data_IF_920894162993
#
_entry.id   IF_920894162993
#
_cell.length_a   1.000
_cell.length_b   1.000
_cell.length_c   1.000
_cell.angle_alpha   90.00
_cell.angle_beta   90.00
_cell.angle_gamma   90.00
#
_symmetry.space_group_name_H-M   'P 1'
#
loop_
_entity.id
_entity.type
_entity.pdbx_description
1 polymer ?
#
# COMPACT_ATOMS: atom_id res chain seq x y z
N UNK A 1 -48.08 -22.60 -11.47
CA UNK A 1 -48.61 -23.12 -9.87
C UNK A 1 -47.31 -22.72 -9.18
N UNK A 2 -47.48 -21.49 -8.08
CA UNK A 2 -47.29 -22.28 -6.70
C UNK A 2 -46.18 -22.99 -5.97
N UNK A 3 -45.28 -22.43 -5.51
CA UNK A 3 -45.38 -21.95 -4.76
C UNK A 3 -43.97 -21.14 -4.06
N UNK A 4 -44.09 -19.32 -3.30
CA UNK A 4 -43.07 -18.94 -2.89
C UNK A 4 -43.09 -19.37 -1.23
N UNK A 5 -41.89 -19.62 -0.99
CA UNK A 5 -42.09 -18.53 0.43
C UNK A 5 -40.09 -18.38 0.82
N UNK A 6 -40.08 -17.05 0.40
CA UNK A 6 -38.75 -16.52 1.72
C UNK A 6 -39.47 -15.80 3.27
N UNK A 7 -38.45 -16.88 4.12
CA UNK A 7 -38.86 -15.93 5.11
C UNK A 7 -37.81 -14.93 5.88
N UNK A 8 -38.36 -13.64 6.02
CA UNK A 8 -38.16 -12.72 6.44
C UNK A 8 -37.39 -13.06 8.31
N UNK A 9 -36.13 -12.37 8.42
CA UNK A 9 -35.98 -12.47 9.83
C UNK A 9 -35.95 -10.78 10.32
N UNK A 10 -36.78 -10.56 10.89
CA UNK A 10 -37.02 -9.01 11.40
C UNK A 10 -36.44 -8.99 12.76
N UNK A 11 -35.30 -9.22 13.78
CA UNK A 11 -34.92 -9.39 14.93
C UNK A 11 -34.78 -7.53 15.48
N UNK A 12 -35.70 -7.39 15.85
CA UNK A 12 -35.52 -6.17 16.57
C UNK A 12 -34.76 -6.28 18.35
N UNK A 13 -33.45 -5.33 18.68
CA UNK A 13 -33.67 -5.22 19.74
C UNK A 13 -33.44 -4.32 20.35
N UNK A 14 -34.42 -4.05 21.72
CA UNK A 14 -34.85 -2.58 22.29
C UNK A 14 -33.61 -2.20 22.98
N UNK A 15 -33.96 -0.77 23.48
CA UNK A 15 -33.09 0.19 24.42
C UNK A 15 -33.72 -0.18 25.22
N UNK A 16 -32.50 -0.20 26.49
CA UNK A 16 -32.78 -0.07 28.40
C UNK A 16 -31.55 1.15 28.47
N UNK A 17 -32.02 2.04 28.64
CA UNK A 17 -31.42 3.06 29.72
C UNK A 17 -30.50 2.84 31.28
N UNK A 18 -29.59 3.57 30.71
CA UNK A 18 -28.95 3.34 32.52
C UNK A 18 -27.98 4.38 32.50
N UNK A 19 -28.12 5.71 33.43
CA UNK A 19 -27.33 6.76 33.26
C UNK A 19 -26.64 6.42 34.31
N UNK A 20 -25.23 6.71 34.18
CA UNK A 20 -24.04 6.98 35.19
C UNK A 20 -22.90 7.97 34.84
N UNK A 21 -22.75 8.90 35.29
CA UNK A 21 -21.81 9.89 34.47
C UNK A 21 -20.93 9.91 35.96
N UNK A 22 -19.54 10.20 35.71
CA UNK A 22 -18.74 10.27 36.42
C UNK A 22 -17.50 10.58 35.26
N UNK A 23 -16.75 12.29 35.47
CA UNK A 23 -15.76 12.45 35.38
C UNK A 23 -14.43 12.32 34.23
N UNK A 24 -14.86 13.99 33.78
CA UNK A 24 -13.69 14.22 32.72
C UNK A 24 -11.96 13.62 33.14
N UNK A 25 -11.47 12.82 31.96
CA UNK A 25 -9.94 13.61 31.51
C UNK A 25 -9.63 12.90 30.60
N UNK A 26 -9.83 13.23 29.05
CA UNK A 26 -9.36 12.32 28.19
C UNK A 26 -8.81 13.25 26.83
N UNK A 27 -7.97 13.57 26.85
CA UNK A 27 -6.77 14.35 26.02
C UNK A 27 -7.51 14.36 24.89
N UNK A 28 -8.52 14.36 23.95
CA UNK A 28 -9.06 14.06 22.77
C UNK A 28 -7.39 13.97 22.10
N UNK A 29 -6.71 12.84 21.21
CA UNK A 29 -6.14 13.05 19.86
C UNK A 29 -7.03 14.36 19.01
N UNK A 30 -6.56 15.27 18.30
CA UNK A 30 -7.23 16.13 17.57
C UNK A 30 -6.95 15.31 16.17
N UNK A 31 -7.59 14.81 16.12
CA UNK A 31 -8.37 14.27 14.48
C UNK A 31 -8.56 15.82 13.55
N UNK A 32 -7.70 15.97 13.20
CA UNK A 32 -7.67 16.62 12.13
C UNK A 32 -8.72 16.23 11.20
N UNK A 33 -9.70 16.79 11.48
CA UNK A 33 -11.43 17.23 10.63
C UNK A 33 -10.31 17.87 9.31
N UNK A 34 -10.62 17.45 8.10
CA UNK A 34 -9.74 18.22 6.84
C UNK A 34 -10.64 19.30 6.76
N UNK A 35 -10.39 20.42 6.34
CA UNK A 35 -10.50 21.92 6.16
C UNK A 35 -11.53 21.17 5.03
N UNK A 36 -12.70 21.46 5.22
CA UNK A 36 -14.01 21.69 4.38
C UNK A 36 -13.69 22.98 3.10
N UNK A 37 -13.26 24.15 3.60
CA UNK A 37 -12.73 25.18 2.34
C UNK A 37 -11.76 24.63 1.85
N UNK A 38 -10.99 23.73 0.78
CA UNK A 38 -9.92 23.11 0.25
C UNK A 38 -11.04 23.06 -1.27
N UNK A 39 -10.46 23.72 -2.18
CA UNK A 39 -11.08 24.01 -3.30
C UNK A 39 -11.23 23.33 -4.51
N UNK A 40 -9.84 22.25 -4.01
CA UNK A 40 -9.38 20.80 -4.73
C UNK A 40 -9.44 19.70 -4.25
N UNK A 41 -10.32 18.46 -4.60
CA UNK A 41 -10.40 17.35 -4.56
C UNK A 41 -8.77 17.14 -4.02
N UNK A 42 -9.24 15.95 -2.58
CA UNK A 42 -7.31 15.50 -2.68
C UNK A 42 -7.32 14.52 -3.52
N UNK A 43 -6.98 15.16 -4.79
CA UNK A 43 -6.47 13.75 -5.87
C UNK A 43 -5.45 12.79 -5.72
N UNK A 44 -5.95 11.21 -5.35
CA UNK A 44 -4.72 10.09 -5.05
C UNK A 44 -3.89 10.19 -6.07
N UNK A 45 -2.99 10.34 -6.14
CA UNK A 45 -1.49 10.36 -6.83
C UNK A 45 -0.20 10.77 -6.79
N UNK A 46 -0.53 11.88 -5.94
CA UNK A 46 0.38 12.77 -5.42
C UNK A 46 1.41 11.88 -5.08
N UNK A 47 2.58 11.68 -5.31
CA UNK A 47 4.13 11.48 -3.89
C UNK A 47 3.80 11.54 -2.73
N UNK A 48 4.18 11.05 -1.57
CA UNK A 48 4.00 10.87 -0.30
C UNK A 48 4.77 12.56 0.04
N UNK A 49 5.91 13.09 -0.64
CA UNK A 49 6.30 14.18 -0.43
C UNK A 49 6.24 15.44 -1.13
N UNK A 50 4.64 15.33 -2.34
CA UNK A 50 4.40 16.25 -2.58
C UNK A 50 3.25 16.37 -1.85
N UNK A 51 2.87 16.08 -1.05
CA UNK A 51 1.58 16.31 0.20
C UNK A 51 1.72 16.84 1.18
N UNK A 52 2.65 17.25 1.84
CA UNK A 52 3.34 18.11 2.88
C UNK A 52 4.88 18.33 2.68
N UNK A 53 5.51 19.67 2.78
CA UNK A 53 7.02 19.30 2.54
C UNK A 53 7.11 19.66 4.45
N UNK A 54 7.69 18.39 5.03
CA UNK A 54 7.72 18.57 6.62
C UNK A 54 8.87 19.48 7.04
N UNK A 55 9.45 19.94 8.13
CA UNK A 55 10.82 20.45 8.46
C UNK A 55 11.65 19.84 7.82
N UNK A 56 11.72 18.72 8.23
CA UNK A 56 12.66 17.99 8.03
C UNK A 56 13.44 17.83 6.47
N UNK A 57 12.53 17.58 5.77
CA UNK A 57 12.45 17.33 4.47
C UNK A 57 12.48 18.97 4.03
N UNK A 58 12.03 20.09 4.50
CA UNK A 58 12.34 21.50 4.06
C UNK A 58 14.04 21.91 4.38
N UNK A 59 14.24 20.97 5.66
CA UNK A 59 15.76 21.38 5.72
C UNK A 59 16.68 20.91 5.67
N UNK A 60 16.40 18.92 4.55
CA UNK A 60 17.27 18.52 3.84
C UNK A 60 17.52 19.76 2.34
N UNK A 61 16.47 19.42 2.06
CA UNK A 61 16.13 20.40 0.51
C UNK A 61 17.16 21.79 0.77
N UNK A 62 17.51 22.36 1.33
CA UNK A 62 17.60 23.58 1.84
C UNK A 62 19.33 23.56 2.03
N UNK A 63 19.69 22.12 2.91
CA UNK A 63 20.94 21.77 3.04
C UNK A 63 21.64 21.71 1.66
N UNK A 64 20.95 20.65 0.57
CA UNK A 64 21.38 20.63 -0.69
C UNK A 64 21.58 21.60 -1.70
N UNK A 65 20.28 22.36 -1.37
CA UNK A 65 20.50 23.86 -2.06
C UNK A 65 21.34 24.84 -1.71
N UNK A 66 22.26 24.74 -0.42
CA UNK A 66 23.26 25.43 0.32
C UNK A 66 24.69 24.90 -1.04
N UNK A 67 24.76 23.63 -0.53
CA UNK A 67 25.54 23.05 -1.55
C UNK A 67 25.86 23.35 -3.41
N UNK A 68 24.15 23.36 -4.05
CA UNK A 68 24.48 23.37 -5.39
C UNK A 68 24.38 25.10 -5.84
N UNK A 69 23.29 25.58 -5.20
CA UNK A 69 23.04 27.43 -5.12
C UNK A 69 23.17 27.91 -3.71
N UNK A 70 24.18 28.61 -3.04
CA UNK A 70 23.89 29.16 -1.89
C UNK A 70 23.48 29.97 -1.64
N UNK A 71 23.18 31.23 -2.90
CA UNK A 71 23.02 32.32 -2.86
C UNK A 71 21.03 31.94 -3.08
N UNK A 72 20.49 31.18 -3.89
CA UNK A 72 18.87 31.03 -3.62
C UNK A 72 18.88 30.28 -2.40
N UNK A 73 19.21 29.40 -1.89
CA UNK A 73 19.42 28.99 0.06
C UNK A 73 19.05 30.02 1.11
N UNK A 74 19.97 31.33 0.71
CA UNK A 74 20.01 32.56 2.01
C UNK A 74 18.83 33.13 1.16
N UNK A 75 18.30 33.36 0.32
CA UNK A 75 17.22 34.06 -0.24
C UNK A 75 15.75 33.48 0.49
N UNK A 76 16.25 32.00 0.21
CA UNK A 76 15.00 31.31 1.05
C UNK A 76 15.02 30.92 2.56
N UNK A 77 16.13 31.05 3.31
CA UNK A 77 16.84 31.27 4.64
C UNK A 77 15.90 32.44 5.12
N UNK A 78 15.72 34.15 4.26
CA UNK A 78 14.96 34.89 4.81
C UNK A 78 13.89 34.39 4.52
N UNK A 79 12.80 34.09 3.33
CA UNK A 79 11.86 34.05 3.32
C UNK A 79 11.09 33.14 4.45
N UNK A 80 11.92 31.78 4.84
CA UNK A 80 11.32 31.13 5.70
C UNK A 80 10.43 31.69 6.93
N UNK A 81 10.82 32.82 7.76
CA UNK A 81 10.22 33.42 8.45
C UNK A 81 9.22 34.52 8.07
N UNK A 82 9.77 35.43 7.08
CA UNK A 82 8.65 36.25 6.26
C UNK A 82 7.35 35.99 5.50
N UNK A 83 7.30 34.82 4.86
CA UNK A 83 6.55 34.08 4.37
C UNK A 83 6.48 32.64 4.35
N UNK A 84 6.37 31.99 5.00
CA UNK A 84 6.48 30.58 5.35
C UNK A 84 5.36 29.72 4.28
N UNK A 85 4.52 30.30 3.71
CA UNK A 85 4.02 29.08 2.40
C UNK A 85 4.60 29.62 1.01
N UNK A 86 4.93 30.88 0.94
CA UNK A 86 5.84 31.27 -0.23
C UNK A 86 7.41 30.59 -0.69
N UNK A 87 7.38 30.60 0.68
CA UNK A 87 9.41 29.63 1.10
C UNK A 87 8.98 28.45 0.54
N UNK A 88 7.80 27.33 0.93
CA UNK A 88 7.32 26.02 1.20
C UNK A 88 7.30 26.27 -0.42
N UNK A 89 6.50 27.18 -1.35
CA UNK A 89 6.28 27.31 -3.00
C UNK A 89 7.66 27.48 -3.52
N UNK A 90 8.54 28.90 -2.96
CA UNK A 90 10.00 28.61 -4.08
C UNK A 90 11.05 27.53 -3.43
N UNK A 91 11.11 26.69 -2.55
CA UNK A 91 11.56 25.53 -1.77
C UNK A 91 11.11 24.74 -2.91
N UNK A 92 10.15 24.15 -3.26
CA UNK A 92 10.02 23.12 -3.89
C UNK A 92 10.22 23.24 -5.54
N UNK A 93 10.17 24.44 -6.17
CA UNK A 93 10.52 24.99 -7.44
C UNK A 93 12.31 24.67 -7.49
N UNK A 94 13.14 25.16 -6.61
CA UNK A 94 14.56 25.93 -6.40
C UNK A 94 14.80 24.06 -6.23
N UNK A 95 14.56 22.98 -5.46
CA UNK A 95 15.04 22.32 -4.58
C UNK A 95 14.51 21.16 -5.20
N UNK A 96 13.74 20.87 -6.55
CA UNK A 96 13.03 19.57 -7.16
C UNK A 96 14.38 18.92 -7.62
N UNK A 97 15.50 19.02 -7.73
CA UNK A 97 16.63 17.71 -7.60
C UNK A 97 17.02 17.34 -6.75
N UNK A 98 16.99 18.24 -5.38
CA UNK A 98 17.21 17.31 -4.11
C UNK A 98 15.78 16.43 -3.82
N UNK A 99 14.72 17.16 -4.02
CA UNK A 99 13.29 16.13 -3.78
C UNK A 99 13.19 14.74 -4.63
N UNK A 100 13.92 14.99 -6.24
CA UNK A 100 14.52 13.66 -6.80
C UNK A 100 14.97 13.14 -6.52
N UNK A 101 16.24 13.53 -6.12
CA UNK A 101 17.29 12.34 -5.52
C UNK A 101 16.83 11.37 -4.07
N UNK A 102 15.97 12.41 -2.98
CA UNK A 102 15.25 11.98 -1.77
C UNK A 102 14.07 10.85 -2.74
N UNK A 103 13.33 10.81 -3.44
CA UNK A 103 13.10 9.81 -3.68
C UNK A 103 13.38 8.88 -4.42
N UNK A 104 14.81 9.08 -5.41
CA UNK A 104 15.36 7.59 -5.72
C UNK A 104 15.74 7.12 -4.67
N UNK A 105 16.39 7.55 -3.65
CA UNK A 105 17.16 7.18 -2.28
C UNK A 105 15.86 6.50 -1.66
N UNK A 106 14.60 7.16 -1.53
CA UNK A 106 14.05 6.36 -0.85
C UNK A 106 13.07 5.01 -1.39
N UNK A 107 13.21 5.07 -2.87
CA UNK A 107 13.05 3.85 -4.07
C UNK A 107 13.85 2.62 -3.46
N UNK A 108 14.97 3.16 -4.14
CA UNK A 108 16.32 2.53 -3.82
C UNK A 108 16.26 1.75 -2.22
N UNK A 109 16.12 2.46 -1.02
CA UNK A 109 15.86 1.86 -0.04
C UNK A 109 15.51 0.62 0.58
N UNK A 110 13.74 0.83 -0.41
CA UNK A 110 12.37 0.61 -0.39
C UNK A 110 13.17 -1.03 -1.08
N UNK A 111 13.69 -1.16 -2.17
CA UNK A 111 14.00 -2.14 -3.26
C UNK A 111 14.91 -2.62 -2.39
N UNK A 112 16.08 -2.17 -1.73
CA UNK A 112 16.84 -3.12 -0.53
C UNK A 112 16.31 -3.57 0.61
N UNK A 113 15.26 -3.19 0.90
CA UNK A 113 14.98 -3.67 1.72
C UNK A 113 14.10 -5.10 1.70
N UNK A 114 13.21 -5.12 0.68
CA UNK A 114 12.47 -5.95 -0.40
C UNK A 114 13.59 -6.70 -0.97
N UNK A 115 14.07 -6.46 -1.45
CA UNK A 115 15.28 -7.58 -1.42
C UNK A 115 15.67 -8.51 -0.57
N UNK A 116 16.30 -7.70 0.70
CA UNK A 116 17.12 -8.62 1.79
C UNK A 116 15.85 -9.55 2.23
N UNK A 117 14.48 -8.96 2.32
CA UNK A 117 13.38 -9.98 2.76
C UNK A 117 13.13 -10.83 1.89
N UNK A 118 13.23 -11.15 0.58
CA UNK A 118 13.19 -11.58 -0.48
C UNK A 118 14.44 -12.94 -0.29
N UNK A 119 15.59 -12.65 0.12
CA UNK A 119 16.71 -13.76 0.24
C UNK A 119 16.52 -14.71 1.73
N UNK A 120 16.08 -14.23 2.80
CA UNK A 120 15.76 -14.82 3.80
C UNK A 120 14.35 -15.64 3.83
N UNK A 121 13.37 -14.35 3.18
CA UNK A 121 12.23 -15.87 2.75
C UNK A 121 12.80 -16.73 1.55
N UNK A 122 13.79 -16.44 0.81
CA UNK A 122 14.07 -17.85 -0.29
C UNK A 122 14.76 -18.91 0.51
N UNK A 123 15.56 -18.38 1.62
CA UNK A 123 16.79 -19.31 2.41
C UNK A 123 15.61 -20.08 2.96
N UNK A 124 14.28 -19.67 3.55
CA UNK A 124 13.84 -20.50 5.12
C UNK A 124 12.84 -21.61 3.76
N UNK A 125 12.30 -20.88 2.81
CA UNK A 125 11.33 -21.89 1.88
C UNK A 125 11.78 -22.52 0.33
N UNK A 126 13.51 -22.42 -0.09
CA UNK A 126 13.84 -22.84 -0.92
C UNK A 126 15.38 -22.61 -0.95
N UNK A 127 16.14 -23.57 0.02
CA UNK A 127 17.49 -23.38 0.46
C UNK A 127 18.37 -23.55 -0.35
N UNK A 128 17.96 -24.50 -1.55
CA UNK A 128 19.25 -24.54 -2.65
C UNK A 128 19.23 -23.05 -3.46
N UNK A 129 18.13 -22.54 -3.46
CA UNK A 129 18.13 -21.69 -5.14
C UNK A 129 18.89 -20.46 -3.67
N UNK A 130 18.68 -20.50 -2.71
CA UNK A 130 19.58 -19.54 -1.87
C UNK A 130 21.02 -19.41 -1.91
N UNK A 131 21.59 -20.57 -1.87
CA UNK A 131 22.87 -21.11 -1.76
C UNK A 131 23.67 -21.13 -3.10
N UNK A 132 22.93 -21.68 -4.38
CA UNK A 132 23.28 -21.13 -5.34
C UNK A 132 23.62 -19.58 -5.72
N UNK A 133 22.37 -18.74 -5.06
CA UNK A 133 22.54 -17.64 -5.41
C UNK A 133 23.83 -16.84 -4.58
N UNK A 134 23.94 -17.41 -3.50
CA UNK A 134 24.82 -16.62 -2.30
C UNK A 134 25.80 -16.75 -3.32
N UNK A 135 26.73 -18.05 -3.85
CA UNK A 135 28.31 -18.66 -4.25
C UNK A 135 27.88 -17.72 -5.46
N UNK A 136 27.14 -16.82 -6.74
CA UNK A 136 27.18 -16.43 -7.23
C UNK A 136 28.11 -14.90 -6.72
N UNK A 137 27.40 -14.55 -5.74
CA UNK A 137 27.26 -12.92 -5.02
C UNK A 137 29.09 -12.85 -4.90
N UNK A 138 29.88 -13.51 -4.81
CA UNK A 138 31.67 -13.63 -5.03
C UNK A 138 32.38 -13.70 -5.91
N UNK A 139 32.17 -14.01 -6.89
CA UNK A 139 32.53 -14.75 -8.24
C UNK A 139 31.95 -14.02 -9.25
N UNK A 140 31.01 -13.87 -9.65
CA UNK A 140 30.15 -12.90 -10.86
C UNK A 140 28.93 -12.17 -9.91
N UNK A 141 29.08 -10.66 -10.11
CA UNK A 141 28.40 -10.13 -10.11
C UNK A 141 27.18 -9.38 -10.84
N UNK A 142 27.60 -10.24 -11.84
CA UNK A 142 26.71 -9.59 -13.45
C UNK A 142 25.52 -10.94 -13.29
N UNK A 143 26.07 -12.07 -13.36
CA UNK A 143 25.53 -12.99 -13.22
C UNK A 143 24.47 -13.31 -11.57
N UNK A 144 24.98 -13.14 -10.52
CA UNK A 144 24.50 -12.56 -9.23
C UNK A 144 22.84 -12.00 -9.65
N UNK A 145 22.95 -10.82 -10.23
CA UNK A 145 22.19 -9.97 -10.50
C UNK A 145 21.18 -10.77 -11.40
N UNK A 146 21.73 -11.07 -12.36
CA UNK A 146 20.60 -12.23 -13.11
C UNK A 146 19.69 -13.23 -12.76
N UNK A 147 20.40 -13.75 -12.22
CA UNK A 147 20.21 -15.13 -11.10
C UNK A 147 18.71 -14.35 -10.16
N UNK A 148 19.27 -13.38 -9.49
CA UNK A 148 18.37 -12.79 -8.15
C UNK A 148 16.86 -12.44 -9.10
N UNK A 149 17.04 -11.70 -10.41
CA UNK A 149 16.12 -11.35 -11.58
C UNK A 149 14.86 -12.04 -11.95
N UNK A 150 15.74 -13.45 -11.80
CA UNK A 150 15.16 -14.77 -12.36
C UNK A 150 14.60 -15.29 -11.57
N UNK A 151 15.34 -15.18 -10.16
CA UNK A 151 14.56 -15.69 -8.69
C UNK A 151 13.25 -15.29 -8.41
N UNK A 152 13.00 -13.84 -8.32
CA UNK A 152 12.09 -12.94 -7.93
C UNK A 152 11.65 -13.05 -9.01
N UNK A 153 11.35 -13.59 -10.57
CA UNK A 153 10.31 -13.80 -11.43
C UNK A 153 9.17 -14.87 -11.44
N UNK A 154 10.45 -16.16 -11.06
CA UNK A 154 9.99 -17.54 -10.49
C UNK A 154 8.97 -17.41 -9.24
N UNK A 155 10.04 -16.76 -8.12
CA UNK A 155 9.09 -16.79 -7.03
C UNK A 155 8.73 -15.24 -6.31
N UNK A 156 8.68 -14.53 -6.77
CA UNK A 156 8.32 -13.04 -6.11
C UNK A 156 7.00 -12.98 -5.46
N UNK A 157 6.16 -13.38 -6.65
CA UNK A 157 4.29 -13.52 -6.73
C UNK A 157 4.20 -14.49 -4.80
N UNK A 158 4.96 -15.63 -5.37
CA UNK A 158 4.70 -16.21 -4.00
C UNK A 158 4.93 -15.56 -2.83
N UNK A 159 5.95 -14.86 -2.71
CA UNK A 159 6.77 -14.11 -1.41
C UNK A 159 6.03 -12.58 -1.27
N UNK A 160 5.10 -12.15 -1.94
CA UNK A 160 4.42 -11.36 -2.04
C UNK A 160 3.03 -11.85 -1.49
N UNK A 161 2.49 -12.54 -2.08
CA UNK A 161 1.67 -13.20 -1.22
C UNK A 161 1.80 -14.02 0.05
N UNK A 162 2.45 -15.01 0.42
CA UNK A 162 3.00 -15.29 1.65
C UNK A 162 3.16 -14.04 3.17
N UNK A 163 3.53 -13.08 2.64
CA UNK A 163 3.54 -11.87 3.39
C UNK A 163 2.28 -10.75 3.63
N UNK A 164 1.26 -10.95 2.62
CA UNK A 164 0.01 -10.28 2.41
C UNK A 164 -1.27 -11.18 2.83
N UNK A 165 -1.09 -12.52 2.22
CA UNK A 165 -2.01 -13.67 2.56
C UNK A 165 -1.16 -15.05 3.02
N UNK A 166 -0.80 -15.25 4.31
CA UNK A 166 -0.16 -16.73 4.37
C UNK A 166 -0.81 -17.66 3.52
N UNK A 167 -1.98 -17.88 3.55
CA UNK A 167 -2.82 -18.57 3.17
C UNK A 167 -2.51 -18.81 1.44
N UNK A 168 -2.69 -17.99 1.09
CA UNK A 168 -2.77 -17.49 -0.43
C UNK A 168 -0.69 -18.76 -1.16
N UNK A 169 0.45 -17.78 0.03
CA UNK A 169 1.15 -17.55 -0.42
C UNK A 169 1.76 -19.54 -0.08
N UNK A 170 0.93 -19.93 1.12
CA UNK A 170 1.04 -21.72 1.03
C UNK A 170 0.35 -22.51 -0.68
N UNK A 171 -1.13 -21.92 -1.24
CA UNK A 171 -1.43 -22.36 -1.81
C UNK A 171 -0.42 -22.64 -3.27
N UNK A 172 0.23 -20.92 -3.43
CA UNK A 172 1.10 -20.74 -4.82
C UNK A 172 2.00 -21.01 -4.46
N UNK A 173 2.86 -21.43 -3.27
CA UNK A 173 4.22 -22.45 -3.23
C UNK A 173 4.08 -23.86 -3.56
N UNK A 174 2.47 -24.76 -3.20
CA UNK A 174 2.30 -25.89 -3.56
C UNK A 174 2.11 -26.06 -5.60
N UNK A 175 0.81 -25.20 -5.85
CA UNK A 175 1.20 -25.24 -7.17
C UNK A 175 2.49 -24.65 -7.90
N UNK A 176 3.28 -24.12 -7.98
CA UNK A 176 4.52 -24.08 -8.08
C UNK A 176 5.29 -25.30 -8.08
N UNK A 177 5.39 -26.17 -6.99
CA UNK A 177 6.26 -27.29 -7.00
C UNK A 177 5.32 -28.51 -7.76
N UNK A 178 4.38 -28.76 -8.01
CA UNK A 178 3.56 -29.55 -8.71
C UNK A 178 3.35 -28.60 -10.03
N UNK A 179 3.68 -27.31 -10.46
CA UNK A 179 3.70 -27.19 -11.81
C UNK A 179 5.43 -27.95 -12.14
N UNK A 180 5.93 -27.51 -11.87
CA UNK A 180 7.97 -28.44 -12.20
C UNK A 180 7.17 -30.12 -11.89
N UNK A 181 6.59 -30.36 -11.59
CA UNK A 181 6.39 -32.15 -11.24
C UNK A 181 5.44 -32.59 -12.48
N UNK A 182 4.93 -31.75 -13.12
CA UNK A 182 3.39 -32.21 -14.32
C UNK A 182 4.69 -31.88 -15.59
N UNK A 183 5.97 -30.65 -15.64
CA UNK A 183 6.82 -30.72 -16.22
C UNK A 183 7.89 -32.16 -16.76
N UNK A 184 8.09 -32.53 -15.15
CA UNK A 184 8.72 -33.71 -15.29
C UNK A 184 8.19 -34.71 -15.53
N UNK A 185 6.88 -35.22 -15.34
CA UNK A 185 6.07 -36.41 -15.80
C UNK A 185 5.88 -36.36 -16.89
N UNK A 186 5.52 -34.93 -18.10
CA UNK A 186 5.40 -34.78 -19.66
C UNK A 186 6.50 -35.22 -20.13
N UNK A 187 7.84 -34.80 -19.40
CA UNK A 187 8.89 -35.36 -20.17
C UNK A 187 9.34 -36.68 -20.37
N UNK A 188 9.23 -37.66 -19.26
CA UNK A 188 9.30 -38.75 -19.13
C UNK A 188 8.38 -39.21 -19.59
N UNK A 189 6.99 -39.47 -19.78
CA UNK A 189 5.94 -39.59 -20.45
C UNK A 189 6.31 -39.84 -21.89
N UNK A 190 6.93 -38.71 -22.86
CA UNK A 190 7.46 -38.66 -24.38
C UNK A 190 8.66 -39.03 -24.34
N UNK A 191 9.91 -39.61 -23.29
CA UNK A 191 10.81 -40.28 -23.84
C UNK A 191 10.62 -41.88 -23.54
N UNK A 192 9.55 -41.96 -22.39
CA UNK A 192 9.28 -43.66 -21.86
C UNK A 192 8.76 -44.43 -23.34
N UNK A 193 9.19 -45.84 -23.52
CA UNK A 193 8.90 -46.88 -24.51
C UNK A 193 7.64 -47.30 -24.18
N UNK A 194 7.44 -48.31 -22.81
CA UNK A 194 7.27 -49.04 -22.23
C UNK A 194 5.50 -48.99 -22.25
N UNK A 195 4.42 -49.24 -22.79
CA UNK A 195 2.99 -48.80 -22.70
C UNK A 195 2.65 -49.03 -21.11
N UNK A 196 3.30 -50.29 -20.45
CA UNK A 196 2.87 -49.88 -19.20
C UNK A 196 2.98 -48.65 -18.23
N UNK A 197 4.84 -48.86 -18.49
CA UNK A 197 5.32 -47.17 -17.77
C UNK A 197 4.89 -45.99 -18.17
N UNK A 198 4.08 -46.11 -19.44
CA UNK A 198 3.26 -44.83 -19.69
C UNK A 198 1.88 -44.68 -18.88
N UNK A 199 1.10 -46.08 -18.68
CA UNK A 199 -0.27 -45.71 -17.83
C UNK A 199 0.64 -45.65 -16.72
N UNK A 200 1.37 -45.95 -15.76
CA UNK A 200 1.40 -45.55 -14.60
C UNK A 200 1.89 -43.97 -14.33
N UNK A 201 2.41 -43.39 -15.16
CA UNK A 201 3.34 -41.93 -15.54
C UNK A 201 1.81 -41.22 -15.69
N UNK A 202 1.16 -41.69 -16.81
CA UNK A 202 -0.50 -41.31 -17.23
C UNK A 202 -1.20 -40.73 -16.27
N UNK A 203 -1.35 -42.19 -14.64
CA UNK A 203 -2.26 -41.87 -13.79
C UNK A 203 -1.42 -40.69 -12.66
N UNK A 204 0.08 -40.91 -12.74
CA UNK A 204 0.74 -40.04 -11.67
C UNK A 204 0.12 -38.87 -11.93
N UNK A 205 -0.09 -38.20 -13.59
CA UNK A 205 0.01 -36.64 -14.27
C UNK A 205 -1.35 -36.44 -13.66
N UNK A 206 -2.63 -37.74 -14.01
CA UNK A 206 -3.41 -37.47 -13.59
C UNK A 206 -3.78 -36.67 -11.95
N UNK A 207 -3.41 -37.34 -11.25
CA UNK A 207 -3.45 -36.99 -9.69
C UNK A 207 -2.93 -35.97 -9.29
N UNK A 208 -1.73 -35.17 -10.15
CA UNK A 208 -1.09 -34.20 -9.94
C UNK A 208 -1.91 -32.99 -10.64
N UNK A 209 -2.34 -33.04 -12.06
CA UNK A 209 -3.03 -32.04 -12.45
C UNK A 209 -4.48 -31.98 -11.57
N UNK A 210 -5.10 -32.81 -11.23
CA UNK A 210 -6.14 -32.56 -10.55
C UNK A 210 -6.02 -32.11 -8.90
N UNK A 211 -4.46 -32.04 -8.30
CA UNK A 211 -4.41 -31.14 -7.06
C UNK A 211 -4.30 -30.29 -7.63
N UNK A 212 -3.97 -29.75 -8.66
CA UNK A 212 -3.49 -28.34 -9.23
C UNK A 212 -4.49 -27.76 -9.76
N UNK A 213 -6.01 -28.16 -10.10
CA UNK A 213 -6.98 -27.92 -10.65
C UNK A 213 -7.94 -27.43 -9.16
N UNK A 214 -7.85 -27.96 -8.33
CA UNK A 214 -8.28 -27.45 -6.79
C UNK A 214 -7.57 -26.47 -5.70
N UNK A 215 -6.06 -26.16 -6.17
CA UNK A 215 -5.14 -25.01 -5.67
C UNK A 215 -6.14 -24.06 -6.71
N UNK A 216 -6.25 -23.92 -7.97
CA UNK A 216 -6.67 -22.70 -8.78
C UNK A 216 -7.84 -22.61 -8.56
N UNK A 217 -9.06 -23.52 -7.67
CA UNK A 217 -10.21 -23.20 -7.41
C UNK A 217 -9.78 -22.38 -6.10
N UNK A 218 -9.01 -23.13 -4.90
CA UNK A 218 -9.19 -22.31 -3.78
C UNK A 218 -8.31 -20.75 -3.83
N UNK A 219 -7.39 -20.38 -4.68
CA UNK A 219 -6.52 -19.42 -5.44
C UNK A 219 -8.10 -18.26 -5.40
N UNK A 220 -9.03 -18.50 -6.43
CA UNK A 220 -10.25 -18.17 -6.76
C UNK A 220 -10.86 -17.66 -5.42
N UNK A 221 -11.15 -18.75 -5.17
CA UNK A 221 -11.87 -18.61 -3.59
C UNK A 221 -11.54 -17.89 -2.44
N UNK A 222 -10.05 -17.68 -2.37
CA UNK A 222 -9.30 -16.27 -1.95
C UNK A 222 -9.28 -15.22 -2.13
N UNK A 223 -9.48 -14.88 -3.37
CA UNK A 223 -9.31 -14.29 -4.10
C UNK A 223 -11.19 -13.13 -3.92
N UNK A 224 -11.75 -13.73 -4.13
CA UNK A 224 -13.45 -13.89 -3.63
C UNK A 224 -13.70 -13.26 -2.46
N UNK A 225 -13.22 -13.92 -1.32
CA UNK A 225 -12.66 -13.68 -0.05
C UNK A 225 -12.36 -12.12 0.27
N UNK A 226 -11.70 -11.33 -0.40
CA UNK A 226 -10.98 -10.38 -0.44
C UNK A 226 -11.68 -9.48 -1.22
N UNK A 227 -12.05 -9.74 -2.10
CA UNK A 227 -13.43 -8.86 -2.34
C UNK A 227 -14.68 -8.91 -1.52
N UNK A 228 -15.02 -9.74 -1.17
CA UNK A 228 -16.12 -9.66 -0.02
C UNK A 228 -15.39 -8.43 1.07
N UNK A 229 -14.31 -8.96 1.94
CA UNK A 229 -14.09 -7.88 2.77
C UNK A 229 -13.61 -6.55 2.00
N UNK A 230 -13.21 -6.17 0.91
CA UNK A 230 -12.84 -5.36 0.47
C UNK A 230 -14.29 -3.82 0.22
N UNK A 231 -15.61 -4.88 -0.09
CA UNK A 231 -16.78 -4.70 -0.40
C UNK A 231 -17.41 -3.89 0.60
N UNK A 232 -17.06 -4.85 2.20
CA UNK A 232 -17.57 -4.22 3.82
C UNK A 232 -16.65 -2.64 4.00
N UNK A 233 -15.49 -3.24 3.79
CA UNK A 233 -14.78 -2.07 4.39
C UNK A 233 -15.01 -0.64 3.03
N UNK A 234 -15.16 -0.61 2.09
CA UNK A 234 -16.17 0.51 1.14
C UNK A 234 -17.28 0.59 1.27
N UNK A 235 -18.09 -0.01 1.88
CA UNK A 235 -19.43 0.34 1.93
C UNK A 235 -19.60 0.92 3.73
N UNK A 236 -18.94 0.39 3.79
CA UNK A 236 -18.24 1.75 6.00
C UNK A 236 -18.14 2.96 5.37
N UNK A 237 -16.97 3.16 4.69
CA UNK A 237 -16.53 4.48 4.02
C UNK A 237 -17.60 5.06 3.51
N UNK A 238 -18.31 4.84 2.53
CA UNK A 238 -19.75 4.87 1.67
C UNK A 238 -20.62 5.70 3.17
N UNK A 239 -20.85 5.10 4.18
CA UNK A 239 -21.37 5.52 5.15
C UNK A 239 -20.90 6.95 5.87
N UNK A 240 -20.06 6.25 6.61
CA UNK A 240 -18.98 7.60 6.95
C UNK A 240 -19.22 8.97 5.92
N UNK A 241 -18.93 8.90 5.11
CA UNK A 241 -18.47 9.42 3.75
C UNK A 241 -20.52 10.70 3.88
N UNK A 242 -21.20 9.42 3.65
CA UNK A 242 -22.77 10.22 3.90
C UNK A 242 -23.05 10.60 5.04
N UNK A 243 -22.30 10.42 6.40
CA UNK A 243 -22.66 10.94 7.40
C UNK A 243 -21.60 12.20 8.02
N UNK A 244 -20.70 12.56 7.16
CA UNK A 244 -19.68 13.47 7.57
C UNK A 244 -20.66 14.59 6.50
N UNK A 245 -21.60 14.39 5.17
CA UNK A 245 -21.50 15.05 4.29
C UNK A 245 -23.23 15.36 5.16
N UNK A 246 -24.03 15.07 5.62
CA UNK A 246 -24.99 15.22 6.83
C UNK A 246 -24.69 15.57 7.69
N UNK A 247 -23.58 15.96 8.48
CA UNK A 247 -23.03 16.70 9.52
C UNK A 247 -22.69 18.07 8.86
N UNK A 248 -22.10 18.07 7.75
CA UNK A 248 -21.75 19.46 6.85
C UNK A 248 -22.74 20.21 6.31
N UNK A 249 -23.75 19.42 6.24
CA UNK A 249 -25.33 20.27 5.67
C UNK A 249 -26.11 20.37 6.96
N UNK A 250 -26.04 20.43 8.25
CA UNK A 250 -26.42 21.01 9.32
C UNK A 250 -25.97 22.27 9.20
N UNK A 251 -27.49 23.40 9.66
CA UNK A 251 -27.54 24.92 9.29
C UNK A 251 -26.16 25.42 10.60
N UNK A 252 -26.38 24.49 11.52
CA UNK A 252 -25.87 25.01 12.67
C UNK A 252 -24.33 24.58 12.61
N UNK A 253 -23.66 23.61 12.04
CA UNK A 253 -23.02 23.58 11.58
C UNK A 253 -21.86 24.74 10.43
N UNK A 254 -22.95 24.57 9.33
CA UNK A 254 -23.12 25.36 8.72
C UNK A 254 -22.39 26.98 8.61
N UNK A 255 -22.91 27.21 9.76
CA UNK A 255 -23.49 29.08 10.16
C UNK A 255 -21.42 28.98 11.28
N UNK A 256 -21.55 28.28 12.02
CA UNK A 256 -20.30 28.34 12.65
C UNK A 256 -19.08 27.80 11.65
N UNK A 257 -18.87 27.20 10.63
CA UNK A 257 -17.50 26.73 9.84
C UNK A 257 -17.82 28.18 8.96
N UNK A 258 -18.50 28.65 8.79
CA UNK A 258 -18.64 29.86 8.07
C UNK A 258 -18.19 31.27 8.67
N UNK A 259 -18.68 31.62 9.84
CA UNK A 259 -18.12 32.65 10.83
C UNK A 259 -16.31 32.27 10.96
N UNK A 260 -16.77 30.99 11.30
CA UNK A 260 -14.65 30.76 11.40
C UNK A 260 -13.66 31.21 10.41
N UNK A 261 -14.35 30.54 8.95
CA UNK A 261 -14.04 30.82 7.94
C UNK A 261 -14.03 32.22 7.66
N UNK A 262 -14.65 33.22 7.53
CA UNK A 262 -14.79 34.67 7.96
C UNK A 262 -13.75 35.29 8.85
N UNK A 263 -13.49 35.08 9.89
CA UNK A 263 -12.63 35.15 10.68
C UNK A 263 -11.16 35.27 10.27
N UNK A 264 -11.09 33.77 10.13
CA UNK A 264 -10.04 33.31 9.42
C UNK A 264 -9.86 34.36 8.38
N UNK A 265 -10.39 34.44 7.40
CA UNK A 265 -10.11 35.62 6.10
C UNK A 265 -9.80 37.12 7.02
N UNK A 266 -10.33 37.33 7.97
CA UNK A 266 -10.43 39.03 8.27
C UNK A 266 -9.51 39.79 9.07
N UNK A 267 -9.19 38.55 9.97
CA UNK A 267 -7.85 38.26 11.21
C UNK A 267 -6.79 38.21 10.65
N UNK A 268 -6.73 38.14 9.04
CA UNK A 268 -5.59 38.20 8.39
C UNK A 268 -4.91 39.51 7.68
N UNK A 269 -5.45 40.56 8.87
CA UNK A 269 -4.69 41.78 8.61
C UNK A 269 -3.23 42.03 8.65
N UNK A 270 -2.73 41.58 7.79
CA UNK A 270 -0.99 42.10 7.54
C UNK A 270 -1.79 44.30 7.41
N UNK A 271 -1.53 44.47 8.54
CA UNK A 271 -0.97 46.06 8.37
C UNK A 271 -0.17 46.60 7.48
N UNK A 272 -0.62 46.21 5.85
CA UNK A 272 0.06 47.04 4.94
C UNK A 272 0.22 48.57 5.28
N UNK A 273 1.63 49.08 6.01
CA UNK A 273 2.49 50.07 6.21
C UNK A 273 2.77 50.55 4.66
N UNK A 274 1.70 51.81 4.65
CA UNK A 274 2.98 52.40 3.33
C UNK A 274 3.68 53.62 3.95
N UNK A 275 5.10 53.19 4.51
CA UNK A 275 6.03 53.89 4.92
C UNK A 275 7.03 53.75 3.63
#
# INVERSE_FOLDING_TARGET
MQSRRLAAFFGAVALVGGLVGIGSATNEPRQTQGDIWRDEPAESRQTWWRRDLTDETANKILEGLRKRDPAKAKELDKLKSRDPERFKAELREAGQPELDQMTRDYLETRRQRRNAEFIEWLKANYPKQEQELTALKDKDTKLYVTSFEHLMTEYGAIFEASRSNPELGTVLKEDHELKKRVGELCRRLRSEKSDAKKQELGAELEVVVARRYDLIVRRKEIAYEQFLKRLEELQKQVIESKDEIAKYKDQKVKQENVRQRLQALTDNKVKFKWD
#
